data_IF_322482584642
#
_entry.id   IF_322482584642
#
_cell.length_a   1.000
_cell.length_b   1.000
_cell.length_c   1.000
_cell.angle_alpha   90.00
_cell.angle_beta   90.00
_cell.angle_gamma   90.00
#
_symmetry.space_group_name_H-M   'P 1'
#
loop_
_entity.id
_entity.type
_entity.pdbx_description
1 polymer ?
#
# COMPACT_ATOMS: atom_id res chain seq x y z
N UNK A 1 8.88 13.84 -19.46
CA UNK A 1 9.38 12.12 -19.09
C UNK A 1 7.11 11.84 -18.77
N UNK A 2 6.63 11.03 -19.46
CA UNK A 2 5.72 10.18 -19.34
C UNK A 2 5.47 9.34 -17.99
N UNK A 3 4.59 9.72 -18.04
CA UNK A 3 3.59 9.27 -16.39
C UNK A 3 2.92 8.09 -17.05
N UNK A 4 2.79 7.39 -16.03
CA UNK A 4 2.36 6.03 -16.06
C UNK A 4 0.96 5.40 -14.55
N UNK A 5 0.06 5.14 -14.19
CA UNK A 5 -0.65 4.51 -13.50
C UNK A 5 -0.30 2.91 -13.71
N UNK A 6 0.44 2.49 -12.16
CA UNK A 6 0.57 1.41 -12.39
C UNK A 6 -0.78 0.77 -11.48
N UNK A 7 -0.96 -0.50 -12.04
CA UNK A 7 -2.13 -1.54 -11.83
C UNK A 7 -1.54 -2.95 -10.68
N UNK A 8 -2.30 -3.38 -10.16
CA UNK A 8 -2.12 -4.30 -9.09
C UNK A 8 -1.47 -5.39 -9.98
N UNK A 9 -1.93 -6.14 -11.07
CA UNK A 9 -1.32 -6.95 -11.88
C UNK A 9 -0.02 -7.02 -12.48
N UNK A 10 0.37 -5.64 -12.54
CA UNK A 10 1.93 -5.50 -13.00
C UNK A 10 2.54 -5.30 -11.84
N UNK A 11 2.20 -4.96 -10.65
CA UNK A 11 3.16 -5.31 -9.04
C UNK A 11 3.40 -6.57 -8.98
N UNK A 12 2.33 -7.72 -9.24
CA UNK A 12 2.25 -9.04 -8.47
C UNK A 12 3.38 -9.74 -9.51
N UNK A 13 3.01 -9.06 -11.00
CA UNK A 13 3.46 -9.96 -11.80
C UNK A 13 5.42 -9.07 -11.47
N UNK A 14 5.61 -8.37 -11.07
CA UNK A 14 6.98 -7.78 -10.64
C UNK A 14 7.36 -9.00 -9.36
N UNK A 15 6.26 -8.78 -8.63
CA UNK A 15 6.83 -9.38 -7.16
C UNK A 15 7.13 -10.77 -7.09
N UNK A 16 6.33 -11.93 -7.69
CA UNK A 16 5.76 -13.01 -7.68
C UNK A 16 6.47 -13.54 -9.24
N UNK A 17 6.68 -12.95 -10.18
CA UNK A 17 7.35 -13.45 -11.10
C UNK A 17 6.82 -14.98 -11.81
N UNK A 18 5.82 -15.56 -11.59
CA UNK A 18 4.21 -16.75 -11.77
C UNK A 18 4.40 -16.63 -13.04
N UNK A 19 4.59 -15.75 -13.74
CA UNK A 19 4.34 -15.60 -15.67
C UNK A 19 5.51 -15.22 -16.30
N UNK A 20 6.28 -16.16 -16.82
CA UNK A 20 7.84 -15.38 -17.27
C UNK A 20 7.56 -14.28 -18.56
N UNK A 21 6.31 -13.83 -19.30
CA UNK A 21 6.69 -13.26 -20.09
C UNK A 21 5.97 -11.55 -19.60
N UNK A 22 4.91 -12.23 -18.82
CA UNK A 22 4.63 -10.63 -18.18
C UNK A 22 6.15 -10.25 -17.20
N UNK A 23 6.51 -11.05 -16.16
CA UNK A 23 7.73 -10.44 -15.25
C UNK A 23 8.78 -9.74 -15.96
N UNK A 24 9.02 -10.47 -17.25
CA UNK A 24 10.27 -9.95 -17.83
C UNK A 24 9.61 -8.41 -18.49
N UNK A 25 8.61 -7.95 -18.92
CA UNK A 25 8.11 -7.02 -19.52
C UNK A 25 8.11 -6.28 -18.37
N UNK A 26 7.32 -6.56 -17.19
CA UNK A 26 7.29 -5.96 -15.66
C UNK A 26 8.96 -4.93 -15.32
N UNK A 27 10.04 -5.80 -14.88
CA UNK A 27 11.02 -5.74 -14.87
C UNK A 27 11.52 -4.70 -15.85
N UNK A 28 11.74 -4.29 -17.44
CA UNK A 28 11.67 -3.84 -18.41
C UNK A 28 11.33 -2.83 -17.97
N UNK A 29 9.94 -2.67 -18.12
CA UNK A 29 9.18 -1.18 -17.46
C UNK A 29 9.74 -0.57 -15.93
N UNK A 30 10.64 -1.57 -15.02
CA UNK A 30 11.16 -0.40 -13.74
C UNK A 30 12.36 -0.37 -13.89
N UNK A 31 12.92 -1.08 -15.09
CA UNK A 31 14.55 -0.63 -15.61
C UNK A 31 14.27 0.76 -16.49
N UNK A 32 13.04 1.16 -17.38
CA UNK A 32 12.89 1.77 -18.17
C UNK A 32 12.59 3.30 -16.90
N UNK A 33 11.95 2.96 -15.90
CA UNK A 33 11.37 4.25 -15.02
C UNK A 33 12.88 4.54 -14.26
N UNK A 34 14.05 3.82 -14.10
CA UNK A 34 15.08 3.79 -13.81
C UNK A 34 16.07 4.75 -14.07
N UNK A 35 16.06 4.36 -15.22
CA UNK A 35 16.53 5.24 -16.29
C UNK A 35 15.77 6.64 -16.60
N UNK A 36 14.88 6.81 -16.11
CA UNK A 36 14.28 8.25 -16.53
C UNK A 36 13.40 8.65 -17.83
N UNK A 37 12.52 7.02 -17.96
CA UNK A 37 12.21 7.24 -19.17
C UNK A 37 10.24 7.59 -19.08
N UNK A 38 10.20 7.12 -17.57
CA UNK A 38 8.84 7.36 -17.10
C UNK A 38 9.15 7.17 -15.67
N UNK A 39 7.85 7.43 -15.18
CA UNK A 39 7.24 7.78 -13.52
C UNK A 39 6.44 7.13 -13.33
N UNK A 40 6.13 6.34 -12.25
CA UNK A 40 5.38 5.77 -11.77
C UNK A 40 4.84 6.08 -11.08
N UNK A 41 3.15 6.20 -11.64
CA UNK A 41 2.09 6.86 -10.29
C UNK A 41 1.43 5.49 -9.77
N UNK A 42 1.45 5.56 -8.73
CA UNK A 42 0.97 4.17 -7.94
C UNK A 42 0.03 4.58 -6.29
N UNK A 43 -1.52 4.53 -6.69
CA UNK A 43 -2.34 4.65 -6.14
C UNK A 43 -2.38 3.84 -4.81
N UNK A 44 -3.34 4.34 -4.00
CA UNK A 44 -3.42 3.87 -2.42
C UNK A 44 -4.65 2.54 -2.78
N UNK A 45 -5.47 2.38 -3.47
CA UNK A 45 -6.04 1.52 -3.78
C UNK A 45 -5.19 0.28 -4.86
N UNK A 46 -4.69 0.83 -5.40
CA UNK A 46 -4.03 -0.46 -6.13
C UNK A 46 -2.36 -0.93 -4.78
N UNK A 47 -2.63 -0.60 -3.62
CA UNK A 47 -1.31 -0.69 -2.86
C UNK A 47 -2.61 -1.50 -1.54
N UNK A 48 -3.53 -1.06 -1.59
CA UNK A 48 -4.34 -2.38 -0.91
C UNK A 48 -4.87 -3.57 -1.47
N UNK A 49 -5.32 -3.42 -2.68
CA UNK A 49 -5.55 -4.62 -3.57
C UNK A 49 -4.06 -5.47 -3.60
N UNK A 50 -3.58 -4.97 -3.73
CA UNK A 50 -1.88 -5.82 -3.78
C UNK A 50 -1.62 -7.05 -2.41
N UNK A 51 -1.46 -5.97 -1.72
CA UNK A 51 -1.42 -6.58 -0.28
C UNK A 51 -2.62 -7.73 0.16
N UNK A 52 -3.71 -7.28 -0.31
CA UNK A 52 -4.65 -8.24 -0.19
C UNK A 52 -4.88 -9.62 -1.10
N UNK A 53 -3.95 -9.51 -2.28
CA UNK A 53 -3.49 -10.40 -3.43
C UNK A 53 -2.38 -11.60 -3.06
N UNK A 54 -1.65 -10.67 -2.59
CA UNK A 54 -0.14 -11.01 -1.67
C UNK A 54 -0.70 -12.07 -0.24
N UNK A 55 -1.36 -11.35 0.41
CA UNK A 55 -1.92 -12.34 1.59
C UNK A 55 -2.72 -13.40 0.73
N UNK A 56 -3.87 -13.15 0.93
CA UNK A 56 -4.90 -13.88 0.30
C UNK A 56 -4.65 -14.96 -0.62
N UNK A 57 -4.17 -15.14 -1.89
CA UNK A 57 -3.71 -15.56 -3.16
C UNK A 57 -2.50 -16.24 -2.78
N UNK A 58 -1.56 -15.45 -3.05
CA UNK A 58 -0.09 -15.63 -2.53
C UNK A 58 0.21 -16.48 -1.08
N UNK A 59 -0.50 -16.70 -0.37
CA UNK A 59 -0.60 -16.42 1.26
C UNK A 59 0.93 -15.93 1.95
N UNK A 60 1.60 -14.78 1.37
CA UNK A 60 2.82 -13.94 2.18
C UNK A 60 2.53 -13.78 3.60
N UNK A 61 3.20 -13.70 4.22
CA UNK A 61 3.38 -13.13 5.69
C UNK A 61 2.66 -11.66 5.46
N UNK A 62 2.67 -11.03 6.33
CA UNK A 62 2.04 -9.76 6.79
C UNK A 62 3.39 -8.65 6.60
N UNK A 63 4.02 -9.11 7.53
CA UNK A 63 5.60 -8.67 7.89
C UNK A 63 6.19 -8.23 6.36
N UNK A 64 6.16 -9.59 5.50
CA UNK A 64 6.72 -9.65 4.22
C UNK A 64 5.86 -8.83 3.43
N UNK A 65 4.66 -8.39 3.44
CA UNK A 65 3.44 -7.80 2.50
C UNK A 65 4.24 -6.83 3.04
N UNK A 66 4.40 -5.95 4.10
CA UNK A 66 4.36 -4.63 4.61
C UNK A 66 6.02 -4.13 3.85
N UNK A 67 6.66 -4.73 4.73
CA UNK A 67 8.26 -4.15 3.68
C UNK A 67 8.38 -4.50 2.46
N UNK A 68 7.93 -5.13 1.92
CA UNK A 68 8.06 -4.97 0.15
C UNK A 68 7.10 -3.88 -0.66
N UNK A 69 5.62 -3.78 0.33
CA UNK A 69 5.32 -2.84 -0.20
C UNK A 69 6.11 -0.98 -0.05
N UNK A 70 6.13 -1.19 1.19
CA UNK A 70 6.87 0.32 1.95
C UNK A 70 8.34 0.87 0.90
N UNK A 71 8.71 -0.60 0.47
CA UNK A 71 10.34 -0.31 -0.41
C UNK A 71 9.59 -0.02 -1.98
N UNK A 72 8.93 -0.48 -2.17
CA UNK A 72 7.91 -0.05 -4.01
C UNK A 72 7.59 1.59 -3.40
N UNK A 73 6.85 1.88 -2.49
CA UNK A 73 6.24 3.34 -2.26
C UNK A 73 7.30 4.20 -2.03
N UNK A 74 8.88 3.84 -1.38
CA UNK A 74 9.92 4.67 -1.16
C UNK A 74 11.07 4.55 -2.51
N UNK A 75 10.60 4.01 -3.03
CA UNK A 75 11.36 3.70 -4.79
C UNK A 75 11.74 5.11 -5.65
N UNK A 76 12.43 5.59 -5.66
CA UNK A 76 12.63 7.46 -6.41
C UNK A 76 12.05 7.40 -7.58
N UNK A 77 12.02 6.29 -8.59
CA UNK A 77 10.85 6.67 -9.55
C UNK A 77 9.52 5.97 -9.65
N UNK A 78 9.07 6.11 -8.35
CA UNK A 78 7.34 5.92 -8.13
C UNK A 78 7.19 7.25 -7.44
N UNK A 79 5.74 7.56 -7.57
CA UNK A 79 5.33 8.68 -6.75
C UNK A 79 3.60 8.24 -6.54
N UNK A 80 3.64 8.36 -5.58
CA UNK A 80 2.18 8.10 -4.18
C UNK A 80 1.89 9.56 -3.71
N UNK A 81 0.11 9.49 -3.87
CA UNK A 81 -0.14 10.80 -3.57
C UNK A 81 -0.31 10.22 -2.08
N UNK A 82 -0.46 11.05 -1.14
CA UNK A 82 -0.73 11.28 0.10
C UNK A 82 0.66 10.33 0.62
N UNK A 83 1.57 10.21 0.61
CA UNK A 83 2.70 9.37 0.53
C UNK A 83 2.82 9.18 2.14
N UNK A 84 3.26 9.65 2.69
CA UNK A 84 3.21 10.25 4.43
C UNK A 84 2.07 9.25 4.84
N UNK A 85 0.91 9.53 4.84
CA UNK A 85 -0.10 8.61 5.19
C UNK A 85 -0.63 7.05 4.84
N UNK A 86 0.17 6.99 3.52
CA UNK A 86 0.35 5.51 3.09
C UNK A 86 1.22 4.72 3.62
N UNK A 87 2.78 5.42 4.18
CA UNK A 87 3.94 4.62 4.44
C UNK A 87 3.47 4.77 5.71
N UNK A 88 2.38 5.49 6.70
CA UNK A 88 2.39 5.42 8.20
C UNK A 88 1.22 4.11 8.44
N UNK A 89 0.19 3.93 7.42
CA UNK A 89 -0.95 3.08 7.19
C UNK A 89 0.01 1.55 6.86
N UNK A 90 0.71 1.88 6.50
CA UNK A 90 1.19 0.39 6.41
C UNK A 90 2.75 -0.09 8.06
N UNK A 91 2.58 0.76 8.06
CA UNK A 91 3.31 0.56 9.08
C UNK A 91 2.41 0.08 10.63
N UNK A 92 0.94 0.50 10.63
CA UNK A 92 0.51 0.49 11.13
C UNK A 92 -0.17 -0.63 11.15
N UNK A 93 -0.54 -1.40 9.67
CA UNK A 93 -0.64 -2.71 9.19
C UNK A 93 0.24 -3.14 9.60
N UNK A 94 1.59 -3.39 9.17
CA UNK A 94 2.45 -4.32 9.80
C UNK A 94 2.90 -4.55 11.21
N UNK A 95 2.52 -3.47 12.25
CA UNK A 95 3.37 -3.05 13.71
C UNK A 95 2.06 -3.45 14.67
N UNK A 96 0.51 -3.34 14.42
CA UNK A 96 -0.20 -3.65 15.02
C UNK A 96 -1.59 -4.10 14.27
N UNK A 97 -1.17 -5.14 13.30
CA UNK A 97 -2.15 -6.31 12.72
C UNK A 97 -3.47 -5.76 12.35
N UNK A 98 -4.09 -4.61 12.12
CA UNK A 98 -4.91 -4.03 11.89
C UNK A 98 -5.31 -4.49 10.21
N UNK A 99 -6.35 -4.29 9.48
CA UNK A 99 -6.49 -4.33 7.73
C UNK A 99 -6.08 -2.92 7.61
N UNK A 100 -5.38 -3.43 6.06
CA UNK A 100 -4.58 -2.07 5.59
C UNK A 100 -5.49 -0.71 5.30
N UNK A 101 -6.97 -1.14 5.31
CA UNK A 101 -8.05 -0.01 4.68
C UNK A 101 -8.41 0.72 6.48
N UNK A 102 -8.23 0.22 7.33
CA UNK A 102 -8.68 0.72 8.31
C UNK A 102 -7.55 1.00 9.11
N UNK A 103 -6.24 0.70 9.15
CA UNK A 103 -4.97 1.25 9.29
C UNK A 103 -4.82 2.86 8.16
N UNK A 104 -5.39 2.67 6.76
CA UNK A 104 -5.24 3.71 5.95
C UNK A 104 -6.22 5.34 7.05
N UNK A 105 -7.45 4.70 6.96
CA UNK A 105 -8.25 5.76 8.26
C UNK A 105 -7.59 6.27 9.19
N UNK A 106 -7.02 4.94 10.11
CA UNK A 106 -6.49 5.47 11.01
C UNK A 106 -5.04 6.80 11.14
N UNK A 107 -4.13 6.18 9.95
CA UNK A 107 -3.00 7.15 9.55
C UNK A 107 -3.72 8.29 9.29
N UNK A 108 -4.85 8.76 8.48
CA UNK A 108 -5.93 9.96 8.02
C UNK A 108 -5.75 10.88 9.20
N UNK A 109 -6.71 9.69 10.08
CA UNK A 109 -7.16 10.05 11.21
C UNK A 109 -6.11 10.94 11.97
N UNK A 110 -5.59 10.47 12.21
CA UNK A 110 -4.30 10.90 13.03
C UNK A 110 -3.80 12.00 12.21
N UNK A 111 -3.09 12.49 11.34
CA UNK A 111 -2.74 13.31 10.80
C UNK A 111 -3.46 14.36 10.62
N UNK A 112 -4.57 14.20 10.26
CA UNK A 112 -5.69 15.40 10.57
C UNK A 112 -5.90 16.10 11.65
N UNK A 113 -6.04 15.53 12.48
CA UNK A 113 -6.87 15.30 14.07
C UNK A 113 -8.28 15.17 13.94
N UNK A 114 -8.80 14.18 13.49
CA UNK A 114 -10.08 14.18 13.04
C UNK A 114 -10.35 12.20 13.93
N UNK A 115 -11.57 12.17 14.51
CA UNK A 115 -11.91 11.42 15.10
C UNK A 115 -12.51 10.35 13.69
N UNK A 116 -12.29 8.74 14.06
CA UNK A 116 -12.60 7.84 12.88
C UNK A 116 -13.95 7.16 13.35
N UNK A 117 -15.10 7.36 12.65
CA UNK A 117 -16.13 6.99 12.85
C UNK A 117 -16.22 5.21 12.55
N UNK A 118 -16.68 5.07 13.31
CA UNK A 118 -16.17 3.20 13.10
C UNK A 118 -17.02 2.28 14.12
N UNK A 119 -17.77 1.11 14.02
CA UNK A 119 -17.97 0.16 14.50
C UNK A 119 -17.22 -1.02 14.98
N UNK A 120 -15.93 -0.62 13.98
CA UNK A 120 -14.22 -1.86 14.30
C UNK A 120 -13.84 -1.51 15.34
N UNK A 121 -13.43 -2.10 16.14
CA UNK A 121 -12.60 -2.03 17.49
C UNK A 121 -11.30 -2.36 16.84
N UNK A 122 -10.96 -2.60 15.68
CA UNK A 122 -9.83 -3.01 15.48
C UNK A 122 -8.33 -1.58 15.47
N UNK A 123 -9.46 -0.46 15.31
CA UNK A 123 -8.80 0.86 15.58
C UNK A 123 -8.46 1.53 16.64
N UNK A 124 -8.59 0.64 17.78
CA UNK A 124 -8.45 1.12 19.16
C UNK A 124 -7.13 -0.13 19.58
N UNK A 125 -6.34 -0.52 18.22
CA UNK A 125 -5.30 -1.28 18.62
C UNK A 125 -4.21 0.19 17.74
N UNK A 126 -4.58 1.04 17.28
CA UNK A 126 -3.61 2.62 16.64
C UNK A 126 -3.82 3.48 18.24
N UNK A 127 -2.79 3.69 19.07
CA UNK A 127 -3.10 4.33 20.26
C UNK A 127 -3.16 6.16 19.86
N UNK A 128 -2.98 7.08 18.84
CA UNK A 128 -2.78 7.86 18.78
C UNK A 128 -4.10 8.22 17.86
N UNK A 129 -5.32 7.20 17.35
CA UNK A 129 -6.82 7.50 16.96
C UNK A 129 -7.65 7.16 17.83
N UNK A 130 -8.49 8.56 17.61
CA UNK A 130 -10.08 8.32 18.46
C UNK A 130 -10.53 7.41 17.63
N UNK A 131 -11.31 6.42 17.89
CA UNK A 131 -12.60 5.90 17.04
C UNK A 131 -13.68 6.27 18.07
N UNK A 132 -14.53 7.23 16.77
CA UNK A 132 -15.95 7.46 17.45
C UNK A 132 -17.05 6.13 17.09
N UNK A 133 -17.77 5.70 17.95
CA UNK A 133 -18.89 4.62 17.68
C UNK A 133 -20.20 5.73 17.41
N UNK A 134 -21.07 5.27 16.43
CA UNK A 134 -22.16 5.86 16.84
C UNK A 134 -23.03 5.58 17.21
N UNK A 135 -23.82 6.23 17.87
CA UNK A 135 -25.07 5.72 18.64
C UNK A 135 -26.50 6.11 18.22
N UNK A 136 -27.39 5.67 18.05
CA UNK A 136 -29.06 5.84 17.93
C UNK A 136 -29.34 6.89 18.73
#
# INVERSE_FOLDING_TARGET
>A
MKQLLLDTNVLVRFLVQDDAKQAAATIKLINDAQSGNYELLLDRMVVAELVYVLMSHYKRARVDVANTVLAIVRSPYVRVDQEPELVDSLLRFRDHGVDLVDAWLAAKGASSGLDVASFDRDLDKCPDVQRFEPKA
#
